data_IF_925113020579
#
_entry.id   IF_925113020579
#
_cell.length_a   1.000
_cell.length_b   1.000
_cell.length_c   1.000
_cell.angle_alpha   90.00
_cell.angle_beta   90.00
_cell.angle_gamma   90.00
#
_symmetry.space_group_name_H-M   'P 1'
#
loop_
_entity.id
_entity.type
_entity.pdbx_description
1 polymer ?
#
# COMPACT_ATOMS: atom_id res chain seq x y z
N UNK A 1 9.32 -1.20 -28.30
CA UNK A 1 9.73 -2.02 -27.36
C UNK A 1 8.60 -2.63 -26.53
N UNK A 2 8.65 -3.89 -26.51
CA UNK A 2 7.25 -4.68 -25.62
C UNK A 2 7.85 -4.55 -23.90
N UNK A 3 7.15 -3.95 -23.04
CA UNK A 3 7.34 -3.93 -21.48
C UNK A 3 7.22 -5.26 -21.47
N UNK A 4 8.57 -5.38 -20.54
CA UNK A 4 8.11 -6.97 -19.95
C UNK A 4 7.57 -6.55 -18.48
N UNK A 5 6.37 -7.61 -18.57
CA UNK A 5 5.55 -7.19 -17.55
C UNK A 5 6.27 -7.88 -15.79
N UNK A 6 6.80 -9.16 -16.45
CA UNK A 6 7.37 -9.54 -15.31
C UNK A 6 8.61 -8.62 -14.66
N UNK A 7 9.44 -7.92 -15.60
CA UNK A 7 10.48 -6.83 -14.65
C UNK A 7 9.79 -6.06 -14.33
N UNK A 8 8.51 -5.33 -14.99
CA UNK A 8 7.69 -4.30 -14.42
C UNK A 8 7.10 -4.44 -12.95
N UNK A 9 6.54 -5.99 -12.88
CA UNK A 9 6.05 -6.53 -11.17
C UNK A 9 6.76 -6.20 -10.27
N UNK A 10 8.42 -7.05 -10.75
CA UNK A 10 9.30 -7.20 -9.72
C UNK A 10 9.95 -6.07 -8.97
N UNK A 11 9.44 -4.94 -9.59
CA UNK A 11 10.27 -3.50 -9.71
C UNK A 11 9.19 -3.09 -8.78
N UNK A 12 8.08 -2.95 -9.03
CA UNK A 12 6.84 -2.59 -7.70
C UNK A 12 6.76 -3.62 -6.81
N UNK A 13 7.46 -4.58 -7.29
CA UNK A 13 7.08 -5.51 -5.49
C UNK A 13 8.29 -5.22 -4.75
N UNK A 14 9.63 -4.65 -5.06
CA UNK A 14 10.70 -4.13 -5.07
C UNK A 14 10.67 -2.62 -4.20
N UNK A 15 10.20 -1.66 -4.68
CA UNK A 15 9.68 -0.86 -4.25
C UNK A 15 8.28 -0.85 -2.87
N UNK A 16 8.00 -2.22 -3.17
CA UNK A 16 6.66 -2.08 -1.99
C UNK A 16 7.41 -2.51 -0.77
N UNK A 17 8.68 -3.28 -0.77
CA UNK A 17 9.71 -4.46 0.43
C UNK A 17 10.39 -2.80 0.63
N UNK A 18 10.71 -2.38 -0.28
CA UNK A 18 11.36 -0.72 0.40
C UNK A 18 11.06 0.15 1.40
N UNK A 19 9.33 0.17 0.53
CA UNK A 19 8.17 0.94 1.41
C UNK A 19 7.81 0.22 3.01
N UNK A 20 7.74 -0.81 2.99
CA UNK A 20 7.62 -2.05 4.10
C UNK A 20 8.56 -1.27 5.27
N UNK A 21 9.57 -1.50 4.87
CA UNK A 21 11.11 -1.65 5.89
C UNK A 21 11.22 -0.19 6.56
N UNK A 22 11.07 1.22 5.13
CA UNK A 22 11.64 2.21 5.76
C UNK A 22 10.04 2.19 6.81
N UNK A 23 8.63 2.33 6.21
CA UNK A 23 7.45 2.40 7.35
C UNK A 23 7.70 1.93 8.97
N UNK A 24 8.37 0.28 8.50
CA UNK A 24 8.61 -0.11 9.71
C UNK A 24 9.53 0.69 10.87
N UNK A 25 10.31 0.78 9.88
CA UNK A 25 11.76 1.64 10.61
C UNK A 25 11.19 3.24 11.05
N UNK A 26 10.90 3.93 10.26
CA UNK A 26 9.98 5.00 11.05
C UNK A 26 9.15 4.98 12.26
N UNK A 27 8.09 3.98 11.63
CA UNK A 27 7.38 4.22 12.88
C UNK A 27 8.05 3.68 14.27
N UNK A 28 8.62 2.54 14.25
CA UNK A 28 9.77 2.36 15.54
C UNK A 28 10.51 3.08 15.94
N UNK A 29 10.85 4.13 15.12
CA UNK A 29 12.24 5.50 15.41
C UNK A 29 11.22 6.22 16.37
N UNK A 30 9.76 7.03 15.52
CA UNK A 30 8.80 7.34 16.01
C UNK A 30 8.11 7.07 17.08
N UNK A 31 8.04 5.68 17.89
CA UNK A 31 7.63 5.24 19.11
C UNK A 31 8.39 5.42 19.71
N UNK A 32 9.93 5.38 19.52
CA UNK A 32 11.26 5.90 20.81
C UNK A 32 11.09 7.06 21.24
N UNK A 33 10.40 7.94 20.44
CA UNK A 33 10.26 9.59 21.02
C UNK A 33 8.95 10.00 21.09
N UNK A 34 7.85 9.02 21.33
CA UNK A 34 6.90 9.06 21.53
C UNK A 34 6.50 9.19 23.70
N UNK A 35 7.49 9.54 24.37
CA UNK A 35 7.28 9.04 25.46
C UNK A 35 6.07 8.06 26.41
N UNK A 36 6.09 6.81 25.42
CA UNK A 36 5.84 5.83 26.39
C UNK A 36 3.98 6.32 25.42
N UNK A 37 3.63 6.84 24.60
CA UNK A 37 2.44 6.78 23.75
C UNK A 37 2.72 6.35 22.60
N UNK A 38 1.45 4.97 23.08
CA UNK A 38 1.93 4.15 21.68
C UNK A 38 0.68 4.18 20.51
N UNK A 39 1.24 4.25 19.32
CA UNK A 39 -0.10 4.23 18.08
C UNK A 39 -0.01 3.02 17.23
N UNK A 40 -1.04 2.23 17.39
CA UNK A 40 -1.17 0.71 16.67
C UNK A 40 -1.01 1.63 14.40
N UNK A 41 -1.73 2.71 14.45
CA UNK A 41 -1.52 3.18 13.59
C UNK A 41 -0.26 3.24 12.94
N UNK A 42 0.51 3.75 14.00
CA UNK A 42 2.21 4.08 13.48
C UNK A 42 2.56 2.80 13.48
N UNK A 43 2.73 2.29 14.11
CA UNK A 43 3.04 0.65 14.09
C UNK A 43 2.87 -0.35 13.20
N UNK A 44 1.83 -0.60 12.71
CA UNK A 44 1.25 -1.47 11.41
C UNK A 44 0.87 -0.73 10.33
N UNK A 45 1.64 0.56 10.00
CA UNK A 45 1.33 1.38 8.87
C UNK A 45 2.38 0.75 7.85
N UNK A 46 3.31 -0.58 8.09
CA UNK A 46 4.35 -1.01 6.94
C UNK A 46 3.04 -2.06 6.41
N UNK A 47 2.53 -2.69 7.06
CA UNK A 47 1.32 -3.50 6.54
C UNK A 47 0.73 -3.60 5.15
N UNK A 48 0.36 -2.27 5.14
CA UNK A 48 -0.22 -1.87 3.74
C UNK A 48 0.75 -2.19 2.32
N UNK A 49 2.17 -1.66 2.37
CA UNK A 49 2.79 -2.37 1.50
C UNK A 49 3.34 -4.02 1.52
N UNK A 50 3.23 -3.93 3.01
CA UNK A 50 3.90 -5.99 2.04
C UNK A 50 2.49 -6.61 2.51
N UNK A 51 1.44 -6.06 2.50
CA UNK A 51 0.40 -7.13 2.66
C UNK A 51 -0.22 -6.67 0.76
N UNK A 52 -0.62 -5.62 1.11
CA UNK A 52 -1.03 -5.32 -0.56
C UNK A 52 -0.15 -5.05 -1.41
N UNK A 53 1.12 -4.97 -1.08
CA UNK A 53 2.18 -4.66 -2.02
C UNK A 53 2.99 -6.11 -2.42
N UNK A 54 3.80 -6.47 -1.25
CA UNK A 54 4.66 -7.52 -1.59
C UNK A 54 4.15 -8.92 -1.82
N UNK A 55 3.21 -8.88 -0.79
CA UNK A 55 2.57 -10.39 -1.17
C UNK A 55 1.34 -10.28 -2.28
N UNK A 56 0.71 -9.33 -2.62
CA UNK A 56 0.15 -9.63 -3.90
C UNK A 56 0.92 -10.05 -5.16
N UNK A 57 2.00 -8.85 -5.08
CA UNK A 57 2.86 -9.24 -5.75
C UNK A 57 3.75 -10.08 -6.29
N UNK A 58 3.79 -11.24 -5.46
CA UNK A 58 4.54 -12.38 -5.16
C UNK A 58 3.75 -13.32 -5.75
N UNK A 59 2.39 -13.14 -5.34
CA UNK A 59 1.50 -14.33 -5.84
C UNK A 59 1.27 -14.04 -6.85
N UNK A 60 1.07 -12.68 -7.61
CA UNK A 60 0.68 -12.88 -9.41
C UNK A 60 2.07 -12.99 -10.08
N UNK A 61 3.18 -13.01 -9.43
CA UNK A 61 4.16 -13.39 -10.29
C UNK A 61 4.46 -14.81 -9.98
N UNK A 62 3.99 -15.75 -8.60
CA UNK A 62 4.35 -17.09 -8.85
C UNK A 62 3.20 -17.87 -9.97
N UNK A 63 2.14 -17.47 -10.10
CA UNK A 63 0.64 -17.90 -10.76
C UNK A 63 0.77 -17.25 -12.48
N UNK A 64 2.12 -16.67 -12.48
CA UNK A 64 2.37 -15.90 -14.02
C UNK A 64 1.02 -14.83 -14.82
N UNK A 65 0.64 -14.01 -13.54
CA UNK A 65 -0.38 -13.25 -14.12
C UNK A 65 0.39 -12.10 -13.94
N UNK A 66 0.13 -10.97 -15.06
CA UNK A 66 0.71 -10.11 -15.11
C UNK A 66 -0.32 -9.28 -15.43
N UNK A 67 -0.42 -8.09 -14.40
CA UNK A 67 -1.63 -7.03 -14.60
C UNK A 67 -1.21 -6.09 -14.94
N UNK A 68 -1.81 -4.92 -16.13
CA UNK A 68 -1.72 -3.86 -16.80
C UNK A 68 -0.55 -2.68 -15.80
N UNK A 69 0.06 -2.25 -16.62
CA UNK A 69 0.43 -0.75 -15.62
C UNK A 69 -0.88 -0.16 -15.14
N UNK A 70 -1.78 0.25 -15.68
CA UNK A 70 -2.79 1.52 -15.34
C UNK A 70 -3.38 0.70 -13.70
N UNK A 71 -3.17 -0.88 -13.72
CA UNK A 71 -4.10 -1.80 -12.57
C UNK A 71 -2.91 -0.71 -11.37
N UNK A 72 -1.31 -1.51 -11.53
CA UNK A 72 -0.44 -1.36 -11.07
C UNK A 72 -0.07 0.39 -10.16
N UNK A 73 -0.37 1.40 -11.11
CA UNK A 73 -0.16 2.46 -11.19
C UNK A 73 -1.27 2.88 -9.53
N UNK A 74 -3.07 2.86 -10.08
CA UNK A 74 -4.18 2.33 -9.29
C UNK A 74 -3.76 2.20 -7.79
N UNK A 75 -3.34 0.89 -7.77
CA UNK A 75 -3.18 -0.33 -6.86
C UNK A 75 -2.03 0.60 -5.88
N UNK A 76 -0.70 0.83 -6.70
CA UNK A 76 0.31 1.54 -5.45
C UNK A 76 -0.14 2.93 -4.92
N UNK A 77 -0.81 3.67 -5.77
CA UNK A 77 -1.57 4.89 -5.17
C UNK A 77 -2.56 4.45 -3.51
N UNK A 78 -3.14 3.46 -4.44
CA UNK A 78 -4.07 3.00 -2.95
C UNK A 78 -3.16 2.82 -1.75
N UNK A 79 -2.51 2.01 -2.02
CA UNK A 79 -1.18 1.64 -1.02
C UNK A 79 -0.36 2.77 -0.17
N UNK A 80 -0.06 3.78 -1.50
CA UNK A 80 0.27 4.71 -0.59
C UNK A 80 -0.60 6.05 0.44
N UNK A 81 -1.90 5.98 -0.28
CA UNK A 81 -2.83 6.40 0.36
C UNK A 81 -3.34 6.20 1.97
N UNK A 82 -3.42 4.23 2.31
CA UNK A 82 -3.69 4.01 2.99
C UNK A 82 -2.34 4.56 4.11
N UNK A 83 -0.81 3.83 3.96
CA UNK A 83 0.33 3.88 4.10
C UNK A 83 -0.04 6.01 5.10
N UNK A 84 0.17 6.61 3.88
CA UNK A 84 0.26 8.12 4.55
C UNK A 84 -0.56 7.95 5.39
N UNK A 85 -1.89 8.04 5.08
CA UNK A 85 -3.16 7.82 6.61
C UNK A 85 -3.24 7.34 7.38
N UNK A 86 -2.44 5.95 7.35
CA UNK A 86 -2.20 5.34 8.82
C UNK A 86 -1.05 6.75 9.78
N UNK A 87 0.06 6.56 9.15
CA UNK A 87 1.08 7.51 9.72
C UNK A 87 0.21 8.31 10.15
N UNK A 88 -0.31 9.22 9.68
CA UNK A 88 -0.57 10.35 9.84
C UNK A 88 -1.70 10.43 10.87
N UNK A 89 -2.42 9.46 10.88
CA UNK A 89 -3.68 9.08 12.09
C UNK A 89 -2.58 8.96 13.37
N UNK A 90 -1.53 8.38 13.29
CA UNK A 90 -0.73 7.78 13.98
C UNK A 90 -0.04 8.98 14.35
N UNK A 91 0.68 9.68 14.03
CA UNK A 91 0.79 11.40 14.52
C UNK A 91 0.14 11.85 15.36
N UNK A 92 -1.54 11.87 15.15
CA UNK A 92 -2.15 12.63 15.51
C UNK A 92 -2.54 12.02 16.88
N UNK A 93 -2.17 10.69 17.07
CA UNK A 93 -2.65 9.75 17.95
C UNK A 93 -1.56 10.29 19.17
N UNK A 94 -0.13 10.26 18.99
CA UNK A 94 1.04 10.10 19.85
C UNK A 94 1.06 11.44 20.12
N UNK A 95 0.41 12.56 19.26
CA UNK A 95 0.14 13.88 19.75
C UNK A 95 -0.79 14.14 20.92
N UNK A 96 -1.69 13.07 21.01
CA UNK A 96 -2.86 12.99 21.98
C UNK A 96 -4.30 14.04 21.53
N UNK A 97 -4.16 14.31 19.76
CA UNK A 97 -5.03 15.15 19.16
C UNK A 97 -6.21 14.27 18.24
N UNK A 98 -7.10 14.65 17.43
CA UNK A 98 -7.79 13.67 16.01
C UNK A 98 -8.33 15.56 15.50
N UNK A 99 -8.61 14.47 14.30
CA UNK A 99 -8.66 15.68 13.08
C UNK A 99 -9.76 14.72 11.77
N UNK A 100 -11.07 15.12 12.01
CA UNK A 100 -12.32 14.19 11.18
C UNK A 100 -12.09 14.33 9.72
N UNK A 101 -11.00 15.29 9.11
CA UNK A 101 -10.43 15.55 8.05
C UNK A 101 -9.25 14.16 7.53
N UNK A 102 -8.97 13.38 8.81
CA UNK A 102 -8.25 12.23 8.11
C UNK A 102 -8.59 11.04 8.20
N UNK A 103 -9.81 10.87 7.60
CA UNK A 103 -10.87 9.95 7.24
C UNK A 103 -10.67 10.03 5.82
N UNK A 104 -10.54 11.09 5.13
CA UNK A 104 -10.29 10.90 3.21
C UNK A 104 -9.26 10.24 3.30
N UNK A 105 -7.66 10.04 4.05
CA UNK A 105 -7.33 9.16 3.54
C UNK A 105 -8.00 7.95 3.52
N UNK A 106 -7.75 6.86 4.40
CA UNK A 106 -8.76 5.47 4.28
C UNK A 106 -9.94 5.93 3.35
N UNK A 107 -10.55 6.45 3.07
CA UNK A 107 -11.78 6.74 1.96
C UNK A 107 -11.16 7.03 0.61
N UNK A 108 -10.36 7.30 0.78
CA UNK A 108 -9.69 7.75 -0.89
C UNK A 108 -8.90 6.32 -1.07
N UNK A 109 -8.48 5.50 -0.43
CA UNK A 109 -7.57 4.71 -0.57
C UNK A 109 -8.60 3.18 -0.38
N UNK A 110 -9.75 3.17 -0.12
CA UNK A 110 -10.84 2.41 -0.08
C UNK A 110 -11.71 2.24 -1.54
N UNK A 111 -11.77 3.83 -2.59
CA UNK A 111 -12.17 3.86 -3.35
C UNK A 111 -11.36 3.58 -4.60
N UNK A 112 -9.82 3.74 -4.74
CA UNK A 112 -8.95 3.36 -5.02
C UNK A 112 -8.25 1.60 -5.28
N UNK A 113 -8.64 0.96 -4.05
CA UNK A 113 -8.63 -0.15 -4.19
C UNK A 113 -9.59 -1.24 -4.60
N UNK A 114 -10.81 -0.85 -4.83
CA UNK A 114 -12.30 -0.97 -5.21
C UNK A 114 -12.13 -0.64 -7.02
N UNK A 115 -11.39 0.38 -7.68
CA UNK A 115 -10.73 0.47 -8.54
C UNK A 115 -9.75 -0.17 -9.25
N UNK A 116 -9.04 -0.57 -8.66
CA UNK A 116 -7.75 -1.54 -8.93
C UNK A 116 -8.29 -2.79 -8.86
N UNK A 117 -9.19 -3.24 -7.86
CA UNK A 117 -10.02 -4.81 -8.58
C UNK A 117 -11.10 -5.03 -9.27
N UNK A 118 -11.44 -4.10 -10.04
CA UNK A 118 -12.49 -3.48 -10.88
C UNK A 118 -11.69 -3.95 -12.12
N UNK A 119 -10.64 -3.34 -12.29
CA UNK A 119 -9.30 -3.05 -13.33
C UNK A 119 -8.56 -4.49 -13.35
N UNK A 120 -8.46 -5.11 -12.31
CA UNK A 120 -8.03 -6.42 -12.36
C UNK A 120 -9.06 -7.56 -12.70
N UNK A 121 -10.42 -7.55 -12.36
CA UNK A 121 -11.71 -8.79 -12.54
C UNK A 121 -11.28 -8.27 -14.28
N UNK A 122 -11.59 -7.17 -14.50
CA UNK A 122 -11.78 -6.93 -15.95
C UNK A 122 -10.40 -7.63 -16.97
N UNK A 123 -9.61 -7.42 -16.63
CA UNK A 123 -8.44 -7.87 -17.02
C UNK A 123 -8.39 -9.14 -17.57
N UNK A 124 -8.48 -9.52 -16.02
CA UNK A 124 -8.71 -11.49 -16.47
C UNK A 124 -9.32 -11.80 -17.19
N UNK A 125 -10.85 -11.30 -16.75
CA UNK A 125 -11.94 -12.01 -17.89
C UNK A 125 -11.57 -11.76 -19.33
N UNK A 126 -11.25 -10.51 -19.55
CA UNK A 126 -10.59 -10.83 -21.23
C UNK A 126 -9.37 -11.46 -21.71
N UNK A 127 -8.84 -11.42 -20.96
CA UNK A 127 -7.67 -12.65 -21.24
C UNK A 127 -8.58 -13.71 -21.10
N UNK A 128 -9.23 -14.29 -20.07
CA UNK A 128 -9.82 -15.87 -20.13
C UNK A 128 -11.04 -16.02 -21.25
N UNK A 129 -11.60 -14.87 -22.15
CA UNK A 129 -12.33 -14.97 -23.56
C UNK A 129 -11.15 -15.54 -24.63
#
# INVERSE_FOLDING_TARGET
MPINRNALLKTHLMFNVIGAIFLALFGAIYELFSHGVYSYHMIYAFCFPLVMGVLLYAVLIIKGKYPRKSFLNVWNTSIATFSIGSVFQGVLEIYGTSNSLVIVYPAAGLILMGLGIIMLIKQVHIISV
#
